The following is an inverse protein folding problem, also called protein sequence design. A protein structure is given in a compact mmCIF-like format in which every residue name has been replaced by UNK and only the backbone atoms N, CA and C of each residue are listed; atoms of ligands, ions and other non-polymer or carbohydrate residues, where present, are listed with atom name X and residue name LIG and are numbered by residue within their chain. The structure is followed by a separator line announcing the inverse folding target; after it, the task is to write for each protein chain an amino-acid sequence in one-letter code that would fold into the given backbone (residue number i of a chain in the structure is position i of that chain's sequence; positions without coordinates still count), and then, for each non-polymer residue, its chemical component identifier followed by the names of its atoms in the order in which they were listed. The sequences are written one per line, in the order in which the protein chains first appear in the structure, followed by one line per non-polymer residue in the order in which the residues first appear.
data_IF_567465429581
#
_entry.id   IF_567465429581
#
_cell.length_a   1.000
_cell.length_b   1.000
_cell.length_c   1.000
_cell.angle_alpha   90.00
_cell.angle_beta   90.00
_cell.angle_gamma   90.00
#
_symmetry.space_group_name_H-M   'P 1'
#
loop_
_entity.id
_entity.type
_entity.pdbx_description
1 polymer ?
#
# COMPACT_ATOMS: atom_id res chain seq x y z
N UNK A 1 -5.42 -8.92 25.91
CA UNK A 1 -4.03 -8.38 25.43
C UNK A 1 -4.10 -7.19 25.65
N UNK A 2 -3.03 -6.56 26.11
CA UNK A 2 -2.23 -5.15 26.20
C UNK A 2 -1.34 -4.88 25.76
N UNK A 3 -0.85 -3.78 24.80
CA UNK A 3 0.05 -3.24 23.75
C UNK A 3 0.76 -2.97 25.42
N UNK A 4 2.13 -2.80 25.58
CA UNK A 4 2.88 -1.32 26.34
C UNK A 4 2.32 -0.17 25.90
N UNK A 5 2.52 0.63 26.85
CA UNK A 5 2.70 2.36 26.05
C UNK A 5 3.71 2.30 25.61
N UNK A 6 4.15 3.26 24.59
CA UNK A 6 5.35 3.47 23.70
C UNK A 6 6.05 1.91 23.14
N UNK A 7 5.12 1.07 22.82
CA UNK A 7 5.81 -0.10 21.50
C UNK A 7 6.08 1.22 20.78
N UNK A 8 6.97 1.21 20.33
CA UNK A 8 7.95 1.61 19.23
C UNK A 8 7.44 0.85 17.84
N UNK A 9 6.79 1.19 16.60
CA UNK A 9 6.32 1.14 15.45
C UNK A 9 6.83 -0.24 14.99
N UNK A 10 7.76 -0.58 15.15
CA UNK A 10 8.68 -1.70 15.16
C UNK A 10 8.06 -3.01 15.78
N UNK A 11 7.43 -3.38 17.10
CA UNK A 11 6.86 -3.97 17.81
C UNK A 11 5.24 -4.37 17.31
N UNK A 12 4.54 -3.40 16.64
CA UNK A 12 3.16 -3.56 16.25
C UNK A 12 3.16 -4.14 14.79
N UNK A 13 1.64 -5.34 14.49
CA UNK A 13 1.75 -6.08 13.80
C UNK A 13 1.16 -5.56 12.05
N UNK A 14 0.73 -3.68 12.82
CA UNK A 14 0.28 -3.06 11.68
C UNK A 14 1.44 -2.79 10.75
N UNK A 15 2.53 -2.51 11.28
CA UNK A 15 3.80 -1.74 11.09
C UNK A 15 4.66 -3.04 9.93
N UNK A 16 4.55 -4.22 10.29
CA UNK A 16 4.91 -5.31 9.96
C UNK A 16 4.81 -5.63 8.41
N UNK A 17 4.17 -4.69 7.50
CA UNK A 17 3.85 -4.94 6.54
C UNK A 17 2.00 -4.83 6.05
N UNK A 18 0.73 -4.86 7.12
CA UNK A 18 -0.13 -4.64 6.90
C UNK A 18 -0.42 -3.11 6.21
N UNK A 19 0.12 -2.40 7.06
CA UNK A 19 0.03 -1.06 6.10
C UNK A 19 0.18 -0.90 4.94
N UNK A 20 1.39 -1.06 4.66
CA UNK A 20 2.48 -1.25 3.67
C UNK A 20 1.52 -1.44 2.68
N UNK A 21 1.04 -2.71 2.74
CA UNK A 21 0.12 -3.37 1.51
C UNK A 21 -1.54 -2.76 1.83
N UNK A 22 -1.64 -2.15 2.26
CA UNK A 22 -2.99 -1.33 2.50
C UNK A 22 -3.15 -0.16 1.60
N UNK A 23 -1.56 0.90 1.82
CA UNK A 23 -1.75 1.39 1.22
C UNK A 23 -1.14 1.13 -0.60
N UNK A 24 -0.66 0.42 -0.71
CA UNK A 24 0.33 -0.06 -1.93
C UNK A 24 -1.80 -0.64 -2.58
N UNK A 25 -2.69 -1.21 -2.36
CA UNK A 25 -3.91 -1.75 -2.71
C UNK A 25 -4.74 -0.64 -2.68
N UNK A 26 -4.67 0.56 -1.81
CA UNK A 26 -5.31 1.82 -2.12
C UNK A 26 -4.84 2.44 -3.25
N UNK A 27 -3.67 2.68 -3.43
CA UNK A 27 -3.20 3.17 -4.74
C UNK A 27 -3.68 2.77 -6.36
N UNK A 28 -3.24 1.30 -6.11
CA UNK A 28 -4.31 0.49 -7.36
C UNK A 28 -5.80 0.61 -7.46
N UNK A 29 -6.17 0.29 -6.63
CA UNK A 29 -7.94 1.10 -6.29
C UNK A 29 -8.22 2.28 -7.01
N UNK A 30 -7.58 3.24 -6.15
CA UNK A 30 -7.34 4.38 -6.78
C UNK A 30 -7.32 4.77 -8.51
N UNK A 31 -6.27 4.11 -9.17
CA UNK A 31 -5.96 3.81 -10.38
C UNK A 31 -7.39 3.38 -10.97
N UNK A 32 -7.63 2.52 -10.88
CA UNK A 32 -8.88 1.49 -11.42
C UNK A 32 -10.03 2.12 -11.29
N UNK A 33 -10.08 3.32 -10.32
CA UNK A 33 -11.52 4.15 -10.10
C UNK A 33 -11.64 5.27 -11.06
N UNK A 34 -10.33 5.70 -11.69
CA UNK A 34 -9.88 6.43 -12.27
C UNK A 34 -9.90 6.56 -13.91
N UNK A 35 -9.40 4.75 -14.25
CA UNK A 35 -9.93 4.34 -15.58
C UNK A 35 -11.45 4.11 -15.91
N UNK A 36 -12.02 4.14 -14.64
CA UNK A 36 -13.90 3.36 -14.63
C UNK A 36 -14.45 4.89 -15.04
N UNK A 37 -13.68 6.27 -14.91
CA UNK A 37 -14.18 7.56 -15.27
C UNK A 37 -13.49 7.43 -17.01
N UNK A 38 -14.51 9.03 -17.44
CA UNK A 38 -14.06 8.99 -18.65
C UNK A 38 -12.39 9.32 -19.80
N UNK A 39 -12.47 8.56 -20.54
CA UNK A 39 -10.75 8.05 -21.40
C UNK A 39 -10.27 9.34 -21.82
N UNK A 40 -10.46 10.51 -20.97
CA UNK A 40 -9.16 11.93 -21.92
C UNK A 40 -8.56 12.33 -20.78
N UNK A 41 -7.88 13.28 -20.84
CA UNK A 41 -6.64 14.14 -19.92
C UNK A 41 -7.72 14.64 -19.66
N UNK A 42 -8.52 15.77 -19.22
CA UNK A 42 -9.39 16.63 -18.81
C UNK A 42 -9.90 15.85 -17.66
N UNK A 43 -10.84 14.30 -17.80
CA UNK A 43 -11.25 13.51 -17.38
C UNK A 43 -10.41 12.76 -16.04
N UNK A 44 -9.43 12.77 -15.70
CA UNK A 44 -8.55 12.42 -14.97
C UNK A 44 -8.34 14.08 -14.23
N UNK A 45 -8.20 15.01 -14.56
CA UNK A 45 -7.83 16.16 -13.61
C UNK A 45 -9.36 16.55 -12.86
N UNK A 46 -10.60 15.82 -14.19
CA UNK A 46 -11.99 16.20 -13.19
C UNK A 46 -12.55 14.82 -11.99
N UNK A 47 -11.89 14.37 -12.58
CA UNK A 47 -11.81 13.23 -11.43
C UNK A 47 -11.10 13.25 -9.82
N UNK A 48 -10.01 13.70 -10.27
CA UNK A 48 -9.32 14.24 -9.44
C UNK A 48 -9.94 14.94 -8.78
N UNK A 49 -10.19 16.22 -8.92
CA UNK A 49 -11.30 17.51 -7.92
C UNK A 49 -12.41 16.77 -7.58
N UNK A 50 -13.30 15.57 -8.25
CA UNK A 50 -14.42 15.16 -7.43
C UNK A 50 -14.22 14.41 -6.65
N UNK A 51 -13.20 13.81 -6.49
CA UNK A 51 -12.73 12.90 -5.39
C UNK A 51 -12.67 13.90 -3.96
N UNK A 52 -14.10 13.04 -3.25
CA UNK A 52 -14.20 13.58 -1.91
C UNK A 52 -13.59 12.61 -0.64
N UNK A 53 -13.79 12.83 0.57
CA UNK A 53 -13.28 11.95 1.41
C UNK A 53 -14.04 10.89 1.79
N UNK A 54 -15.74 10.88 1.08
CA UNK A 54 -16.82 9.78 1.19
C UNK A 54 -16.12 8.90 0.10
N UNK A 55 -15.62 9.18 -0.83
CA UNK A 55 -14.93 8.73 -1.99
C UNK A 55 -13.58 7.30 -1.16
N UNK A 56 -12.52 7.93 -1.22
CA UNK A 56 -11.18 7.73 -0.22
C UNK A 56 -12.08 6.83 0.99
N UNK A 57 -12.77 7.13 1.68
CA UNK A 57 -13.64 6.10 2.51
C UNK A 57 -13.62 4.84 1.61
N UNK A 58 -14.31 4.89 0.73
CA UNK A 58 -15.11 3.66 0.19
C UNK A 58 -13.44 3.20 -0.82
N UNK A 59 -12.68 3.60 -1.19
CA UNK A 59 -11.13 3.06 -1.65
C UNK A 59 -10.29 2.26 -0.50
N UNK A 60 -10.28 3.00 0.75
CA UNK A 60 -9.69 2.59 1.99
C UNK A 60 -10.74 0.97 2.18
N UNK A 61 -11.87 1.06 2.26
CA UNK A 61 -13.06 -0.68 2.30
C UNK A 61 -12.05 -1.03 1.40
N UNK A 62 -12.66 -0.99 -0.05
CA UNK A 62 -11.87 -1.72 -1.26
C UNK A 62 -10.29 -2.70 -0.92
N UNK A 63 -9.59 -2.06 -0.66
CA UNK A 63 -8.65 -1.96 -0.42
C UNK A 63 -8.15 -2.74 1.14
N UNK A 64 -8.89 -2.64 1.86
CA UNK A 64 -8.43 -3.38 3.14
C UNK A 64 -8.95 -5.12 2.99
N UNK A 65 -10.21 -4.85 1.80
CA UNK A 65 -10.87 -6.22 1.47
C UNK A 65 -9.43 -7.08 0.93
N UNK A 66 -8.98 -6.38 0.18
CA UNK A 66 -7.31 -7.20 -0.04
C UNK A 66 -6.24 -7.92 0.64
N UNK A 67 -6.55 -7.35 2.14
CA UNK A 67 -5.42 -7.64 2.99
C UNK A 67 -5.96 -9.25 3.80
N UNK A 68 -5.67 -10.18 3.53
CA UNK A 68 -5.93 -11.62 3.86
C UNK A 68 -5.80 -11.71 5.20
N UNK A 69 -6.24 -12.70 5.41
CA UNK A 69 -5.72 -13.41 7.20
C UNK A 69 -4.29 -13.51 7.15
N UNK A 70 -3.72 -14.44 5.78
CA UNK A 70 -2.54 -14.83 5.56
C UNK A 70 -1.86 -13.58 5.62
N UNK A 71 -1.80 -12.38 5.66
CA UNK A 71 -0.95 -11.14 5.46
C UNK A 71 -1.04 -10.70 6.44
N UNK A 72 -1.97 -11.07 7.88
CA UNK A 72 -2.30 -10.96 9.33
C UNK A 72 -0.93 -11.72 9.79
N UNK A 73 -1.25 -12.99 9.15
CA UNK A 73 -0.69 -14.26 10.22
C UNK A 73 1.09 -14.17 10.07
N UNK A 74 1.27 -13.77 8.44
CA UNK A 74 2.44 -13.02 8.08
C UNK A 74 3.17 -12.00 9.06
N UNK A 75 2.69 -10.94 8.97
CA UNK A 75 2.72 -9.75 9.90
C UNK A 75 2.89 -10.10 11.50
N UNK A 76 2.35 -10.99 12.42
CA UNK A 76 1.83 -11.51 13.56
C UNK A 76 3.63 -12.46 13.42
N UNK A 77 3.82 -13.27 12.64
CA UNK A 77 4.88 -14.23 12.55
C UNK A 77 5.98 -13.43 12.92
N UNK A 78 6.41 -12.24 12.17
CA UNK A 78 7.41 -11.58 11.87
C UNK A 78 8.07 -11.06 13.34
N UNK A 79 6.88 -10.66 14.42
CA UNK A 79 7.22 -10.35 15.42
C UNK A 79 7.15 -11.70 16.86
N UNK A 80 6.86 -12.76 16.51
CA UNK A 80 6.73 -14.01 16.80
C UNK A 80 8.17 -14.43 17.10
N UNK A 81 8.80 -14.76 18.64
CA UNK A 81 10.34 -15.36 18.58
C UNK A 81 10.34 -16.57 18.25
N UNK A 82 11.13 -16.54 16.85
CA UNK A 82 11.37 -18.08 16.54
C UNK A 82 12.20 -18.83 17.75
N UNK A 83 12.26 -19.95 17.94
CA UNK A 83 13.33 -20.94 18.58
C UNK A 83 14.81 -20.77 17.92
N UNK A 84 15.64 -20.89 18.72
CA UNK A 84 17.28 -20.73 18.39
C UNK A 84 17.53 -22.07 17.19
N UNK A 85 16.64 -22.73 16.75
CA UNK A 85 16.71 -23.93 16.39
C UNK A 85 16.71 -24.57 14.90
N UNK A 86 15.27 -23.86 14.97
CA UNK A 86 14.92 -24.25 13.33
C UNK A 86 14.90 -22.84 11.93
N UNK A 87 16.00 -24.15 11.33
CA UNK A 87 16.56 -23.42 10.26
C UNK A 87 15.69 -22.57 9.33
N UNK A 88 15.81 -21.41 8.48
CA UNK A 88 15.14 -20.92 7.61
C UNK A 88 13.92 -21.02 7.05
N UNK A 89 13.18 -20.93 7.41
CA UNK A 89 11.76 -21.57 6.45
C UNK A 89 11.25 -19.91 5.79
N UNK A 90 11.88 -19.91 4.88
CA UNK A 90 11.53 -19.14 3.34
C UNK A 90 10.05 -18.40 3.81
N UNK A 91 10.21 -17.33 4.21
CA UNK A 91 8.79 -16.57 4.29
C UNK A 91 9.22 -15.32 3.85
N UNK A 92 10.41 -14.49 3.04
CA UNK A 92 10.63 -13.35 2.31
C UNK A 92 9.96 -13.90 0.59
N UNK A 93 9.95 -14.92 0.26
CA UNK A 93 10.02 -15.40 -1.07
C UNK A 93 8.64 -14.66 -1.64
N UNK A 94 7.53 -15.51 -1.17
CA UNK A 94 5.92 -15.08 -1.65
C UNK A 94 5.75 -13.33 -1.39
N UNK A 95 6.19 -12.50 -0.22
CA UNK A 95 6.27 -11.23 0.60
C UNK A 95 6.79 -10.86 -1.63
N UNK A 96 8.15 -10.92 -1.78
CA UNK A 96 8.67 -10.50 -2.80
C UNK A 96 8.03 -10.73 -4.01
N UNK A 97 7.06 -11.49 -3.91
CA UNK A 97 6.48 -12.27 -5.50
C UNK A 97 5.24 -11.31 -5.36
N UNK A 98 4.18 -11.25 -4.15
CA UNK A 98 3.10 -10.80 -4.27
C UNK A 98 2.98 -9.20 -4.39
N UNK A 99 4.67 -8.83 -4.22
CA UNK A 99 4.97 -7.14 -4.27
C UNK A 99 4.84 -7.05 -5.81
N UNK A 100 5.82 -7.77 -6.75
CA UNK A 100 6.00 -7.73 -8.00
C UNK A 100 4.92 -7.51 -8.90
N UNK A 101 3.84 -8.57 -8.31
CA UNK A 101 2.74 -8.83 -9.58
C UNK A 101 1.96 -7.51 -8.80
N UNK A 102 1.91 -6.82 -7.90
CA UNK A 102 0.85 -5.74 -7.63
C UNK A 102 1.74 -4.44 -8.45
N UNK A 103 2.79 -4.30 -8.76
CA UNK A 103 3.98 -2.94 -9.46
C UNK A 103 3.34 -3.51 -10.89
N UNK A 104 3.61 -4.91 -11.69
CA UNK A 104 3.16 -4.70 -12.80
C UNK A 104 1.76 -4.56 -13.04
N UNK A 105 0.81 -5.17 -12.03
CA UNK A 105 -0.52 -4.35 -12.32
C UNK A 105 -0.46 -3.08 -12.10
N UNK A 106 -0.05 -2.43 -11.76
CA UNK A 106 -0.15 -0.82 -10.99
C UNK A 106 0.64 -0.02 -12.89
N UNK A 107 1.58 -0.77 -12.76
CA UNK A 107 2.43 -0.35 -14.38
C UNK A 107 1.40 -0.63 -15.90
N UNK A 108 0.44 -1.24 -15.57
CA UNK A 108 -0.62 -1.54 -16.57
C UNK A 108 -1.87 -0.81 -16.57
N UNK A 109 -2.15 -0.34 -15.03
CA UNK A 109 -3.15 0.35 -14.98
C UNK A 109 -2.50 1.42 -14.83
N UNK A 110 -1.15 2.35 -15.12
CA UNK A 110 -0.94 3.88 -15.17
C UNK A 110 -0.61 3.88 -16.97
N UNK A 111 -0.15 2.90 -17.53
CA UNK A 111 -0.16 2.70 -19.44
C UNK A 111 -1.65 2.57 -19.79
N UNK A 112 -2.90 2.54 -19.35
CA UNK A 112 -4.03 3.04 -19.37
C UNK A 112 -4.95 4.10 -19.35
N UNK A 113 -3.89 4.85 -18.75
CA UNK A 113 -4.40 5.87 -18.37
C UNK A 113 -4.38 7.19 -19.02
N UNK A 114 -4.59 8.00 -20.25
CA UNK A 114 -4.17 8.85 -20.97
C UNK A 114 -3.32 10.00 -20.31
N UNK A 115 -2.33 10.33 -20.96
CA UNK A 115 -0.42 10.82 -20.59
C UNK A 115 0.30 10.21 -19.13
N UNK A 116 -0.16 8.97 -19.37
CA UNK A 116 0.87 8.44 -18.86
C UNK A 116 1.36 6.88 -19.20
N UNK A 117 1.12 6.73 -20.55
CA UNK A 117 1.89 5.95 -21.38
C UNK A 117 3.13 5.21 -21.30
N UNK A 118 4.02 6.25 -20.76
CA UNK A 118 5.42 6.04 -20.42
C UNK A 118 5.74 5.66 -19.59
N UNK A 119 4.80 5.14 -18.32
CA UNK A 119 5.35 4.67 -17.42
C UNK A 119 6.00 3.40 -17.05
N UNK A 120 7.22 3.23 -16.26
CA UNK A 120 7.85 2.21 -16.31
C UNK A 120 7.59 1.61 -14.70
N UNK A 121 8.22 0.49 -14.85
CA UNK A 121 8.43 -0.33 -13.69
C UNK A 121 8.75 0.61 -12.36
N UNK A 122 10.10 1.78 -12.69
CA UNK A 122 10.73 2.64 -11.68
C UNK A 122 9.85 3.36 -11.11
N UNK A 123 9.16 3.78 -12.10
CA UNK A 123 7.82 5.16 -12.34
C UNK A 123 7.54 5.13 -11.06
N UNK A 124 6.36 3.10 -10.96
CA UNK A 124 4.98 3.04 -10.72
C UNK A 124 5.76 2.43 -9.02
N UNK A 125 6.98 2.28 -8.85
CA UNK A 125 8.03 1.59 -8.03
C UNK A 125 8.03 2.73 -7.12
N UNK A 126 8.84 4.23 -7.43
CA UNK A 126 8.96 5.41 -6.92
C UNK A 126 7.82 5.70 -6.54
N UNK A 127 6.36 6.04 -7.31
CA UNK A 127 5.24 6.46 -6.74
C UNK A 127 4.36 5.66 -5.63
N UNK A 128 5.02 4.31 -5.40
CA UNK A 128 4.13 3.08 -4.45
C UNK A 128 4.71 3.08 -3.12
N UNK A 129 6.05 4.15 -3.22
CA UNK A 129 7.34 4.60 -2.45
C UNK A 129 7.27 5.50 -1.62
N UNK A 130 6.43 6.61 -2.13
CA UNK A 130 6.50 7.97 -2.46
C UNK A 130 6.49 8.52 -0.41
N UNK A 131 5.63 7.47 0.35
CA UNK A 131 5.40 7.89 1.49
C UNK A 131 6.33 6.82 2.78
N UNK A 132 7.37 6.31 2.30
CA UNK A 132 8.36 5.38 3.29
C UNK A 132 8.97 6.33 4.11
N UNK A 133 9.12 7.63 3.54
CA UNK A 133 9.89 8.44 4.90
C UNK A 133 8.81 9.06 5.46
N UNK A 134 7.73 9.54 5.00
CA UNK A 134 6.66 10.33 6.02
C UNK A 134 6.19 9.40 7.32
N UNK A 135 6.35 10.22 8.49
CA UNK A 135 6.28 9.67 10.05
C UNK A 135 4.77 9.83 10.23
N UNK A 136 3.80 9.81 9.36
CA UNK A 136 2.68 9.45 9.61
C UNK A 136 2.08 10.92 10.91
N UNK A 137 2.71 11.63 11.19
CA UNK A 137 2.26 12.75 12.19
C UNK A 137 2.87 13.90 11.81
N UNK A 138 2.50 15.28 11.52
CA UNK A 138 3.03 16.86 11.94
C UNK A 138 3.34 17.12 12.87
N UNK A 139 4.76 17.49 12.92
CA UNK A 139 5.69 17.83 14.29
C UNK A 139 5.38 19.17 13.92
N UNK A 140 4.19 19.30 15.03
CA UNK A 140 3.89 21.32 15.54
C UNK A 140 5.47 21.75 15.49
N UNK A 141 5.72 22.58 14.48
CA UNK A 141 6.67 23.98 14.95
C UNK A 141 6.11 24.71 15.96
N UNK A 142 6.41 24.83 17.16
CA UNK A 142 6.02 26.22 17.77
C UNK A 142 6.64 27.38 17.10
N UNK A 143 6.35 28.19 15.96
CA UNK A 143 6.82 29.39 15.33
C UNK A 143 5.27 30.24 16.30
#
# INVERSE_FOLDING_TARGET
MFLPPNVTALLQPMDQGVIAKTKRMYRKELLRRLLLAERDEESVIAFTKKLNLKDCCYILVDSWANVTGDNLMKAWNKLWPKPLNNEVGNTNCIEEEEDSEIVDDIVDLCKAIPGFEECDVADATEWMNSDKNDPGYQIYSED
#
